data_IF_755066939919
#
_entry.id   IF_755066939919
#
_cell.length_a   1.000
_cell.length_b   1.000
_cell.length_c   1.000
_cell.angle_alpha   90.00
_cell.angle_beta   90.00
_cell.angle_gamma   90.00
#
_symmetry.space_group_name_H-M   'P 1'
#
loop_
_entity.id
_entity.type
_entity.pdbx_description
1 polymer ?
#
# COMPACT_ATOMS: atom_id res chain seq x y z
N UNK A 1 2.58 23.20 -15.99
CA UNK A 1 2.60 22.06 -16.20
C UNK A 1 3.79 21.20 -16.35
N UNK A 2 4.32 20.82 -15.47
CA UNK A 2 5.43 19.68 -16.59
C UNK A 2 5.10 18.74 -17.19
N UNK A 3 6.03 18.60 -18.16
CA UNK A 3 5.82 17.44 -19.21
C UNK A 3 5.57 15.86 -18.19
N UNK A 4 5.21 15.04 -18.76
CA UNK A 4 4.64 13.83 -18.36
C UNK A 4 5.79 13.00 -17.99
N UNK A 5 6.14 12.12 -17.16
CA UNK A 5 7.29 11.50 -17.06
C UNK A 5 7.31 10.36 -17.44
N UNK A 6 8.34 10.51 -18.15
CA UNK A 6 8.91 9.23 -18.77
C UNK A 6 9.38 8.24 -18.48
N UNK A 7 9.09 7.22 -17.81
CA UNK A 7 9.64 6.15 -16.45
C UNK A 7 10.81 5.19 -17.61
N UNK A 8 10.80 5.09 -18.82
CA UNK A 8 11.65 4.48 -19.61
C UNK A 8 13.31 5.12 -19.19
N UNK A 9 13.56 6.98 -18.89
CA UNK A 9 14.40 7.53 -18.69
C UNK A 9 14.52 7.73 -17.30
N UNK A 10 14.16 7.84 -16.43
CA UNK A 10 14.45 7.33 -15.18
C UNK A 10 15.28 7.22 -14.31
N UNK A 11 16.26 7.27 -13.89
CA UNK A 11 17.43 6.50 -12.96
C UNK A 11 16.29 5.39 -12.13
N UNK A 12 16.88 4.35 -12.26
CA UNK A 12 16.49 3.22 -11.45
C UNK A 12 16.08 3.23 -9.32
N UNK A 13 17.10 4.34 -9.21
CA UNK A 13 16.51 4.28 -8.13
C UNK A 13 15.44 5.39 -7.69
N UNK A 14 15.07 5.65 -8.91
CA UNK A 14 13.60 6.65 -8.74
C UNK A 14 12.78 6.23 -9.42
N UNK A 15 12.55 4.68 -9.56
CA UNK A 15 11.63 3.84 -9.93
C UNK A 15 11.12 3.09 -9.14
N UNK A 16 9.61 3.41 -8.74
CA UNK A 16 9.38 2.63 -7.59
C UNK A 16 8.47 1.16 -8.13
N UNK A 17 8.83 0.02 -8.10
CA UNK A 17 8.40 -0.84 -8.79
C UNK A 17 8.00 -2.17 -7.61
N UNK A 18 6.67 -2.45 -7.80
CA UNK A 18 5.70 -3.33 -7.20
C UNK A 18 5.75 -4.71 -7.64
N UNK A 19 5.92 -5.99 -6.94
CA UNK A 19 4.74 -6.86 -7.57
C UNK A 19 3.96 -7.59 -6.28
N UNK A 20 3.28 -8.45 -6.51
CA UNK A 20 2.25 -9.20 -5.69
C UNK A 20 2.04 -10.34 -5.96
N UNK A 21 1.82 -11.27 -5.61
CA UNK A 21 1.34 -12.77 -5.28
C UNK A 21 0.42 -13.03 -4.64
N UNK A 22 -0.66 -13.55 -5.08
CA UNK A 22 -1.58 -14.15 -3.98
C UNK A 22 -2.04 -15.43 -3.99
N UNK A 23 -2.34 -16.01 -2.80
CA UNK A 23 -2.46 -17.59 -3.15
C UNK A 23 -3.53 -17.65 -2.00
N UNK A 24 -4.85 -18.00 -2.74
CA UNK A 24 -5.90 -18.58 -1.91
C UNK A 24 -5.93 -19.87 -1.10
N UNK A 25 -6.22 -19.38 0.03
CA UNK A 25 -6.56 -20.05 1.62
C UNK A 25 -8.12 -20.44 1.88
N UNK A 26 -8.26 -21.84 2.34
CA UNK A 26 -9.69 -21.60 2.92
C UNK A 26 -10.97 -21.29 2.30
N UNK A 27 -11.57 -20.83 2.70
CA UNK A 27 -12.93 -20.27 2.30
C UNK A 27 -12.36 -19.03 0.84
N UNK A 28 -12.30 -17.71 1.69
CA UNK A 28 -12.48 -16.96 1.47
C UNK A 28 -10.88 -15.98 1.40
N UNK A 29 -9.73 -16.43 2.11
CA UNK A 29 -8.63 -15.76 2.77
C UNK A 29 -7.45 -16.06 1.26
N UNK A 30 -7.19 -14.90 1.01
CA UNK A 30 -5.98 -14.50 0.47
C UNK A 30 -4.62 -14.70 1.32
N UNK A 31 -3.54 -15.20 0.79
CA UNK A 31 -2.46 -14.78 1.55
C UNK A 31 -1.62 -14.32 0.15
N UNK A 32 -0.72 -12.86 0.45
CA UNK A 32 -0.52 -12.04 -0.08
C UNK A 32 1.16 -11.76 -0.01
N UNK A 33 1.73 -12.24 -1.21
CA UNK A 33 2.91 -11.43 -0.86
C UNK A 33 3.32 -10.33 -1.76
N UNK A 34 3.71 -9.03 -1.41
CA UNK A 34 4.30 -7.91 -1.94
C UNK A 34 5.39 -7.80 -2.15
N UNK A 35 6.12 -7.60 -2.95
CA UNK A 35 7.52 -7.33 -3.43
C UNK A 35 7.89 -5.85 -3.68
N UNK A 36 8.66 -5.07 -2.79
CA UNK A 36 9.29 -3.59 -3.77
C UNK A 36 10.42 -4.30 -4.46
N UNK A 37 10.39 -4.19 -5.51
CA UNK A 37 11.99 -4.37 -6.51
C UNK A 37 12.81 -3.11 -6.92
N UNK A 38 11.90 -2.33 -6.61
CA UNK A 38 12.77 -1.02 -6.74
C UNK A 38 12.31 0.33 -5.77
N UNK A 39 12.60 1.10 -5.38
CA UNK A 39 14.52 1.39 -5.41
C UNK A 39 15.22 0.70 -4.24
N UNK A 40 14.46 -0.13 -3.68
CA UNK A 40 14.99 -0.97 -2.13
C UNK A 40 14.03 -2.42 -2.75
N UNK A 41 15.11 -3.42 -2.14
CA UNK A 41 14.14 -4.72 -2.14
C UNK A 41 13.80 -5.23 -0.72
N UNK A 42 12.63 -5.18 -0.86
CA UNK A 42 11.90 -5.33 0.61
C UNK A 42 9.81 -6.31 0.13
N UNK A 43 10.33 -7.19 0.97
CA UNK A 43 8.78 -8.03 0.79
C UNK A 43 7.74 -7.79 2.41
N UNK A 44 6.64 -7.55 2.10
CA UNK A 44 5.67 -7.99 3.05
C UNK A 44 4.60 -9.11 2.92
N UNK A 45 4.71 -9.59 3.88
CA UNK A 45 3.53 -10.08 4.01
C UNK A 45 1.96 -9.94 4.09
N UNK A 46 1.30 -9.89 3.57
CA UNK A 46 -0.37 -9.49 4.21
C UNK A 46 -1.15 -10.77 3.69
N UNK A 47 -2.48 -10.30 4.13
CA UNK A 47 -3.46 -11.25 4.34
C UNK A 47 -5.30 -10.55 3.77
N UNK A 48 -5.94 -10.87 3.35
CA UNK A 48 -7.47 -10.38 3.13
C UNK A 48 -8.36 -12.04 3.37
N UNK A 49 -9.52 -11.63 3.66
CA UNK A 49 -10.12 -12.52 4.34
C UNK A 49 -11.51 -11.80 3.82
N UNK A 50 -13.05 -12.47 4.40
CA UNK A 50 -14.17 -12.09 4.34
C UNK A 50 -14.73 -12.08 5.58
N UNK A 51 -15.66 -11.25 6.01
CA UNK A 51 -17.03 -12.20 7.04
C UNK A 51 -17.48 -13.07 6.72
N UNK A 52 -17.75 -13.52 8.10
CA UNK A 52 -18.79 -14.54 7.86
C UNK A 52 -20.55 -13.83 6.61
N UNK A 53 -20.68 -12.98 6.26
CA UNK A 53 -21.75 -12.28 5.86
C UNK A 53 -21.32 -12.81 4.43
N UNK A 54 -19.82 -12.75 3.87
CA UNK A 54 -19.32 -12.85 2.91
C UNK A 54 -18.79 -14.28 2.77
N UNK A 55 -19.27 -15.07 3.61
CA UNK A 55 -18.72 -16.68 3.44
C UNK A 55 -17.42 -16.97 3.68
N UNK A 56 -16.70 -15.62 4.34
CA UNK A 56 -15.28 -15.82 5.19
C UNK A 56 -15.43 -16.60 6.35
N UNK A 57 -14.21 -16.47 7.01
CA UNK A 57 -14.24 -16.95 8.36
C UNK A 57 -13.29 -15.83 8.93
N UNK A 58 -13.54 -14.52 8.38
CA UNK A 58 -13.06 -13.65 9.28
C UNK A 58 -11.24 -13.35 10.12
N UNK A 59 -10.33 -13.96 9.32
CA UNK A 59 -9.45 -14.51 9.95
C UNK A 59 -8.12 -13.25 9.60
N UNK A 60 -8.66 -12.19 8.63
CA UNK A 60 -7.85 -10.88 8.37
C UNK A 60 -9.35 -9.96 7.58
N UNK A 61 -8.52 -8.60 7.48
CA UNK A 61 -9.71 -7.71 7.21
C UNK A 61 -9.79 -8.21 5.79
N UNK A 62 -11.10 -7.62 5.25
CA UNK A 62 -11.34 -7.55 3.78
C UNK A 62 -10.21 -6.65 3.06
N UNK A 63 -10.50 -7.25 1.65
CA UNK A 63 -9.47 -6.22 1.11
C UNK A 63 -9.80 -4.52 0.68
N UNK A 64 -11.36 -4.53 0.69
CA UNK A 64 -11.68 -2.98 0.73
C UNK A 64 -11.04 -2.60 1.90
N UNK A 65 -10.99 -2.65 3.26
CA UNK A 65 -10.28 -2.23 4.58
C UNK A 65 -8.53 -1.90 4.31
N UNK A 66 -8.06 -2.82 3.11
CA UNK A 66 -7.18 -2.80 3.04
C UNK A 66 -6.37 -1.28 1.94
N UNK A 67 -7.94 -1.23 1.25
CA UNK A 67 -7.44 -0.42 0.11
C UNK A 67 -8.05 0.95 0.58
N UNK A 68 -8.71 1.11 1.96
CA UNK A 68 -9.12 2.25 2.51
C UNK A 68 -7.74 2.35 3.91
N UNK A 69 -7.36 1.75 4.01
CA UNK A 69 -5.78 2.30 4.90
C UNK A 69 -4.93 2.61 3.83
N UNK A 70 -4.67 2.06 3.10
CA UNK A 70 -3.80 2.44 1.98
C UNK A 70 -3.76 4.03 1.41
N UNK A 71 -5.08 4.11 1.66
CA UNK A 71 -4.98 5.65 0.47
C UNK A 71 -5.29 6.65 1.78
N UNK A 72 -5.68 6.40 2.76
CA UNK A 72 -5.76 7.09 4.11
C UNK A 72 -4.10 7.20 4.26
N UNK A 73 -3.43 5.68 5.10
CA UNK A 73 -1.88 6.14 5.29
C UNK A 73 -1.02 7.07 4.11
N UNK A 74 -1.30 6.83 2.65
CA UNK A 74 -1.21 7.68 1.41
C UNK A 74 -0.74 9.25 2.05
N UNK A 75 -2.44 9.82 2.32
CA UNK A 75 -2.62 11.19 2.83
C UNK A 75 -1.54 11.56 3.63
N UNK A 76 -1.98 10.54 4.54
CA UNK A 76 -1.20 10.69 6.19
C UNK A 76 0.30 11.74 5.46
N UNK A 77 0.72 10.46 4.99
CA UNK A 77 1.92 10.85 4.85
C UNK A 77 2.44 11.44 3.96
N UNK A 78 1.90 11.97 2.84
CA UNK A 78 1.95 13.19 2.36
C UNK A 78 1.76 14.61 3.03
N UNK A 79 0.91 14.82 4.15
CA UNK A 79 0.37 15.96 4.99
C UNK A 79 1.70 15.75 5.73
N UNK A 80 2.35 15.18 6.50
CA UNK A 80 3.44 14.66 7.50
C UNK A 80 4.59 14.99 6.63
N UNK A 81 4.56 15.12 5.43
CA UNK A 81 5.88 14.93 4.95
C UNK A 81 5.89 16.70 4.20
N UNK A 82 4.90 17.01 3.79
CA UNK A 82 4.79 18.49 3.32
C UNK A 82 4.76 19.28 4.81
N UNK A 83 3.99 19.13 5.83
CA UNK A 83 4.28 19.97 7.37
C UNK A 83 5.66 20.27 8.00
N UNK A 84 6.46 19.04 7.33
CA UNK A 84 7.60 19.03 7.93
C UNK A 84 8.49 20.00 6.98
N UNK A 85 8.43 19.99 5.69
CA UNK A 85 8.89 20.71 4.81
C UNK A 85 8.63 22.77 4.84
N UNK A 86 7.51 22.39 5.13
CA UNK A 86 6.87 23.83 5.80
C UNK A 86 7.37 24.43 7.17
N UNK A 87 7.96 23.41 7.97
CA UNK A 87 7.87 23.44 9.49
C UNK A 87 7.14 23.47 10.26
N UNK A 88 5.86 23.25 10.03
CA UNK A 88 3.96 23.16 10.25
C UNK A 88 4.39 21.73 11.40
N UNK A 89 4.01 21.84 12.78
CA UNK A 89 3.61 20.62 13.57
C UNK A 89 2.37 20.42 13.09
N UNK A 90 2.05 19.02 13.11
CA UNK A 90 0.81 18.32 12.83
C UNK A 90 0.57 17.47 14.07
N UNK A 91 0.09 17.93 14.91
CA UNK A 91 -0.17 16.86 16.70
C UNK A 91 -1.57 16.54 16.52
N UNK A 92 -2.56 16.24 15.56
CA UNK A 92 -3.90 15.88 15.82
C UNK A 92 -4.23 15.54 13.96
N UNK A 93 -4.24 14.51 13.60
CA UNK A 93 -4.53 14.28 12.36
C UNK A 93 -5.23 12.93 11.93
N UNK A 94 -6.60 13.26 12.04
CA UNK A 94 -7.51 12.19 11.83
C UNK A 94 -8.01 12.08 10.21
#
# INVERSE_FOLDING_TARGET
MSDPINLKEMPDQAKVIFKCNGKPVGKMRNELTVDMVSPLKETFELATDEGSFHGGDATAPPPLALFIASVTGCIMTQIRAFSKRMKIQVEDLN
#
